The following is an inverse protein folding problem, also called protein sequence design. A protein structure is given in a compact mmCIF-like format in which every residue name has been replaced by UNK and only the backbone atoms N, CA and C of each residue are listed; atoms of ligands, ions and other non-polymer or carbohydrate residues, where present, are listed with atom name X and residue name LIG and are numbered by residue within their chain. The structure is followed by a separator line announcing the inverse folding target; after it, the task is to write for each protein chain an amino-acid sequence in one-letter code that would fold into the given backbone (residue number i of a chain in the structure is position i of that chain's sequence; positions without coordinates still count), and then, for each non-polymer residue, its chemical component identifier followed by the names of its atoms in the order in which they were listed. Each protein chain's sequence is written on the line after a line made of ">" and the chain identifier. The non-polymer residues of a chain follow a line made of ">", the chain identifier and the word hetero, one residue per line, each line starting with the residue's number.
data_IF_113569457096
#
_entry.id   IF_113569457096
#
_cell.length_a   1.000
_cell.length_b   1.000
_cell.length_c   1.000
_cell.angle_alpha   90.00
_cell.angle_beta   90.00
_cell.angle_gamma   90.00
#
_symmetry.space_group_name_H-M   'P 1'
#
loop_
_entity.id
_entity.type
_entity.pdbx_description
1 polymer ?
#
# COMPACT_ATOMS: atom_id res chain seq x y z
N UNK A 1 -29.69 -20.88 -12.82
CA UNK A 1 -28.16 -21.26 -13.48
C UNK A 1 -27.45 -20.11 -13.57
N UNK A 2 -28.39 -19.02 -14.04
CA UNK A 2 -27.23 -17.52 -14.47
C UNK A 2 -26.39 -17.02 -12.61
N UNK A 3 -27.12 -16.86 -11.65
CA UNK A 3 -26.67 -16.56 -10.87
C UNK A 3 -25.55 -17.57 -10.56
N UNK A 4 -26.24 -18.86 -10.10
CA UNK A 4 -24.56 -19.24 -10.01
C UNK A 4 -23.46 -19.61 -10.93
N UNK A 5 -23.58 -19.00 -12.20
CA UNK A 5 -22.72 -18.83 -13.05
C UNK A 5 -21.88 -17.45 -12.42
N UNK A 6 -22.65 -16.23 -12.44
CA UNK A 6 -22.51 -15.17 -11.55
C UNK A 6 -21.47 -15.56 -10.41
N UNK A 7 -21.74 -16.07 -9.44
CA UNK A 7 -21.14 -16.52 -8.76
C UNK A 7 -19.99 -17.69 -8.59
N UNK A 8 -19.90 -18.13 -9.54
CA UNK A 8 -18.94 -18.79 -9.78
C UNK A 8 -17.48 -18.12 -10.58
N UNK A 9 -18.17 -16.75 -11.62
CA UNK A 9 -16.90 -16.22 -12.29
C UNK A 9 -17.53 -14.75 -12.18
N UNK A 10 -17.55 -14.10 -10.81
CA UNK A 10 -17.27 -12.91 -10.32
C UNK A 10 -16.30 -12.27 -11.43
N UNK A 11 -16.50 -10.82 -11.65
CA UNK A 11 -15.43 -8.86 -12.12
C UNK A 11 -14.36 -9.88 -11.57
N UNK A 12 -13.37 -9.63 -12.22
CA UNK A 12 -11.90 -10.29 -12.41
C UNK A 12 -11.51 -11.39 -12.05
N UNK A 13 -12.16 -12.45 -12.38
CA UNK A 13 -11.54 -13.50 -12.35
C UNK A 13 -11.01 -13.61 -13.90
N UNK A 14 -9.70 -14.68 -13.68
CA UNK A 14 -8.68 -14.94 -14.58
C UNK A 14 -9.27 -16.28 -14.99
N UNK A 15 -9.14 -16.21 -16.82
CA UNK A 15 -9.58 -17.51 -17.27
C UNK A 15 -8.40 -17.98 -18.18
N UNK A 16 -8.13 -18.81 -18.81
CA UNK A 16 -7.48 -19.47 -19.84
C UNK A 16 -8.33 -19.87 -20.65
N UNK A 17 -8.59 -19.85 -22.13
CA UNK A 17 -9.20 -20.69 -22.83
C UNK A 17 -8.10 -21.91 -23.18
N UNK A 18 -9.11 -22.62 -23.12
CA UNK A 18 -8.30 -24.07 -23.74
C UNK A 18 -8.85 -24.48 -25.00
N UNK A 19 -10.72 -24.18 -25.60
CA UNK A 19 -10.93 -24.13 -26.57
C UNK A 19 -12.49 -23.33 -26.69
N UNK A 20 -12.48 -22.30 -28.19
CA UNK A 20 -13.88 -21.95 -28.42
C UNK A 20 -14.16 -22.59 -29.46
N UNK A 21 -15.69 -22.44 -29.51
CA UNK A 21 -17.05 -23.60 -30.33
C UNK A 21 -17.28 -21.96 -31.30
N UNK A 22 -16.45 -21.38 -31.86
CA UNK A 22 -16.68 -20.62 -33.14
C UNK A 22 -16.13 -20.73 -34.06
N UNK A 23 -16.97 -20.70 -35.49
CA UNK A 23 -16.65 -20.69 -37.00
C UNK A 23 -15.91 -20.10 -37.86
N UNK A 24 -16.21 -18.42 -37.38
CA UNK A 24 -15.42 -17.35 -38.10
C UNK A 24 -14.44 -16.87 -37.46
N UNK A 25 -13.84 -16.78 -36.00
CA UNK A 25 -13.21 -15.94 -35.53
C UNK A 25 -12.82 -16.47 -34.16
N UNK A 26 -12.55 -17.25 -33.87
CA UNK A 26 -12.21 -18.15 -32.28
C UNK A 26 -11.34 -17.27 -31.75
N UNK A 27 -11.28 -17.05 -30.30
CA UNK A 27 -10.26 -16.34 -29.39
C UNK A 27 -9.26 -17.87 -29.52
N UNK A 28 -8.00 -17.08 -29.87
CA UNK A 28 -6.52 -17.93 -30.06
C UNK A 28 -6.44 -19.63 -28.51
N UNK A 29 -6.19 -20.67 -28.64
CA UNK A 29 -6.07 -21.64 -27.32
C UNK A 29 -4.91 -20.69 -26.90
N UNK A 30 -5.18 -20.96 -24.91
CA UNK A 30 -4.24 -20.60 -24.29
C UNK A 30 -4.07 -19.46 -24.29
N UNK A 31 -5.06 -18.26 -24.75
CA UNK A 31 -5.22 -17.24 -24.81
C UNK A 31 -5.94 -16.82 -22.90
N UNK A 32 -5.41 -15.61 -22.05
CA UNK A 32 -5.68 -15.26 -20.87
C UNK A 32 -6.51 -13.81 -20.95
N UNK A 33 -7.47 -14.02 -19.87
CA UNK A 33 -8.24 -13.12 -19.79
C UNK A 33 -9.19 -12.46 -18.46
N UNK A 34 -9.93 -11.21 -18.25
CA UNK A 34 -10.10 -11.52 -17.26
C UNK A 34 -11.86 -11.21 -17.49
N UNK A 35 -12.82 -11.97 -16.21
CA UNK A 35 -14.37 -11.69 -16.64
C UNK A 35 -14.60 -10.19 -16.26
N UNK A 36 -15.54 -9.43 -17.18
CA UNK A 36 -16.11 -8.20 -16.72
C UNK A 36 -17.12 -8.60 -15.56
N UNK A 37 -18.25 -9.22 -16.28
CA UNK A 37 -19.40 -9.56 -15.71
C UNK A 37 -20.49 -11.08 -16.71
N UNK A 38 -20.99 -11.34 -15.82
CA UNK A 38 -22.21 -12.49 -16.57
C UNK A 38 -23.45 -12.26 -16.86
N UNK A 39 -23.97 -12.12 -18.42
CA UNK A 39 -25.26 -11.72 -18.43
C UNK A 39 -26.23 -12.49 -18.03
N UNK A 40 -27.74 -11.92 -18.94
CA UNK A 40 -28.82 -12.76 -18.55
C UNK A 40 -29.18 -14.28 -19.18
N UNK A 41 -27.99 -14.09 -20.25
CA UNK A 41 -28.33 -15.87 -20.98
C UNK A 41 -27.20 -16.63 -20.34
N UNK A 42 -26.37 -16.13 -19.25
CA UNK A 42 -24.94 -16.66 -18.47
C UNK A 42 -24.00 -16.70 -19.40
N UNK A 43 -23.91 -16.05 -20.44
CA UNK A 43 -22.64 -15.80 -20.73
C UNK A 43 -21.73 -15.06 -19.99
N UNK A 44 -20.30 -15.44 -20.29
CA UNK A 44 -19.16 -14.70 -19.10
C UNK A 44 -18.64 -14.26 -20.35
N UNK A 45 -19.01 -12.23 -19.78
CA UNK A 45 -18.22 -11.32 -20.99
C UNK A 45 -16.90 -11.25 -20.74
N UNK A 46 -15.76 -11.23 -21.75
CA UNK A 46 -14.18 -11.37 -21.36
C UNK A 46 -14.00 -9.88 -21.72
N UNK A 47 -13.05 -9.54 -21.07
CA UNK A 47 -11.91 -8.73 -22.10
C UNK A 47 -10.83 -9.73 -21.45
N UNK A 48 -9.94 -9.97 -22.95
CA UNK A 48 -8.90 -11.24 -23.62
C UNK A 48 -7.85 -9.63 -23.34
N UNK A 49 -6.73 -10.38 -23.37
CA UNK A 49 -5.73 -10.09 -23.40
C UNK A 49 -4.96 -9.34 -24.47
N UNK A 50 -5.13 -9.75 -25.33
CA UNK A 50 -5.10 -9.31 -27.04
C UNK A 50 -6.10 -8.31 -27.24
N UNK A 51 -6.81 -7.71 -26.73
CA UNK A 51 -7.45 -6.73 -26.52
C UNK A 51 -9.29 -6.84 -27.02
N UNK A 52 -9.22 -8.47 -27.54
CA UNK A 52 -10.89 -9.08 -27.57
C UNK A 52 -11.81 -9.04 -27.20
N UNK A 53 -13.11 -8.61 -27.00
CA UNK A 53 -14.08 -9.42 -26.23
C UNK A 53 -15.22 -10.35 -26.43
N UNK A 54 -15.01 -11.52 -26.90
CA UNK A 54 -15.54 -12.19 -27.60
C UNK A 54 -16.41 -13.01 -25.55
N UNK A 55 -17.52 -13.48 -25.50
CA UNK A 55 -17.78 -14.33 -24.65
C UNK A 55 -17.12 -15.09 -24.60
N UNK A 56 -17.25 -16.25 -23.20
CA UNK A 56 -17.51 -17.83 -23.05
C UNK A 56 -18.85 -18.15 -23.11
N UNK A 57 -19.19 -19.02 -23.59
CA UNK A 57 -20.34 -19.97 -23.07
C UNK A 57 -20.13 -21.35 -22.46
N UNK A 58 -20.50 -21.58 -21.66
CA UNK A 58 -20.37 -22.39 -20.17
C UNK A 58 -20.82 -23.42 -20.58
N UNK A 59 -20.37 -24.82 -21.12
CA UNK A 59 -20.94 -25.88 -22.02
C UNK A 59 -20.58 -26.03 -23.09
N UNK A 60 -20.66 -25.24 -24.11
CA UNK A 60 -19.75 -25.25 -25.28
C UNK A 60 -18.28 -24.84 -25.18
N UNK A 61 -17.52 -23.97 -24.63
CA UNK A 61 -16.63 -23.37 -24.61
C UNK A 61 -15.93 -24.25 -23.32
N UNK A 62 -14.78 -24.58 -23.38
CA UNK A 62 -13.48 -25.35 -22.69
C UNK A 62 -12.18 -23.89 -22.03
N UNK A 63 -12.63 -23.76 -21.04
CA UNK A 63 -11.36 -23.13 -20.27
C UNK A 63 -11.12 -23.34 -19.35
N UNK A 64 -10.31 -22.73 -17.79
CA UNK A 64 -9.55 -22.90 -17.23
C UNK A 64 -9.68 -21.65 -16.21
N UNK A 65 -10.10 -21.50 -15.04
CA UNK A 65 -9.99 -20.87 -14.36
C UNK A 65 -8.72 -20.68 -13.35
N UNK A 66 -7.96 -19.49 -13.68
CA UNK A 66 -6.46 -18.94 -13.12
C UNK A 66 -6.41 -18.88 -11.70
N UNK A 67 -5.58 -18.85 -10.88
CA UNK A 67 -5.37 -18.31 -9.31
C UNK A 67 -5.07 -16.80 -9.82
N UNK A 68 -5.93 -16.04 -8.66
CA UNK A 68 -5.62 -14.32 -9.01
C UNK A 68 -4.79 -14.03 -9.23
N UNK A 69 -3.91 -12.95 -9.84
CA UNK A 69 -2.85 -11.95 -9.88
C UNK A 69 -2.35 -12.09 -8.08
N UNK A 70 -1.33 -12.48 -7.73
CA UNK A 70 -1.02 -12.08 -6.35
C UNK A 70 -0.27 -10.40 -7.04
N UNK A 71 0.25 -9.61 -5.94
CA UNK A 71 0.53 -8.36 -5.60
C UNK A 71 1.39 -8.34 -4.66
N UNK A 72 2.52 -7.46 -4.76
CA UNK A 72 3.47 -7.47 -4.17
C UNK A 72 2.81 -5.98 -3.34
N UNK A 73 2.76 -6.18 -1.97
CA UNK A 73 2.52 -4.83 -0.69
C UNK A 73 3.37 -5.62 0.69
N UNK A 74 4.71 -4.20 0.26
CA UNK A 74 5.82 -4.22 1.30
C UNK A 74 5.23 -3.02 2.44
N UNK A 75 5.12 -3.40 3.42
CA UNK A 75 5.09 -2.74 4.91
C UNK A 75 6.20 -2.59 5.42
N UNK A 76 6.95 -1.52 5.53
CA UNK A 76 7.82 -1.18 6.67
C UNK A 76 8.34 -0.58 8.20
N UNK A 77 9.03 -1.43 9.05
CA UNK A 77 9.26 -1.13 10.33
C UNK A 77 10.05 -1.01 10.73
N UNK A 78 10.58 0.35 11.41
CA UNK A 78 11.82 0.71 11.62
C UNK A 78 12.51 -0.30 12.99
N UNK A 79 13.99 -0.22 12.28
CA UNK A 79 14.76 -1.90 13.36
C UNK A 79 15.65 -0.87 14.33
N UNK A 80 15.82 -1.69 14.91
CA UNK A 80 17.32 -1.03 16.25
C UNK A 80 18.02 -2.30 16.11
N UNK A 81 19.24 -2.54 16.93
CA UNK A 81 19.98 -3.24 17.84
C UNK A 81 20.69 -3.26 18.94
N UNK A 82 21.58 -3.77 19.60
CA UNK A 82 21.83 -3.93 20.60
C UNK A 82 23.41 -4.49 20.08
N UNK A 83 24.32 -4.02 19.85
CA UNK A 83 25.75 -4.71 19.50
C UNK A 83 26.87 -4.42 20.79
N UNK A 84 26.67 -5.96 21.49
CA UNK A 84 27.75 -6.66 22.77
C UNK A 84 28.90 -6.73 22.31
N UNK A 85 30.30 -5.81 22.56
CA UNK A 85 31.21 -6.43 21.86
C UNK A 85 31.96 -7.60 22.41
N UNK A 86 33.24 -8.17 22.89
CA UNK A 86 34.13 -8.37 23.43
C UNK A 86 35.65 -7.42 23.59
N UNK A 87 35.75 -7.57 24.82
CA UNK A 87 36.85 -7.02 24.60
C UNK A 87 38.24 -7.47 24.77
N UNK A 88 39.34 -6.84 25.07
CA UNK A 88 40.25 -7.36 24.43
C UNK A 88 41.26 -9.09 25.10
N UNK A 89 40.42 -8.69 26.42
CA UNK A 89 40.71 -10.14 27.44
C UNK A 89 39.50 -11.39 27.06
N UNK A 90 38.41 -10.68 25.72
CA UNK A 90 37.43 -12.01 25.86
C UNK A 90 36.18 -11.67 26.53
N UNK A 91 35.91 -11.10 27.10
CA UNK A 91 35.12 -10.91 28.09
C UNK A 91 34.23 -10.15 28.04
N UNK A 92 33.07 -10.39 27.73
CA UNK A 92 32.04 -9.51 26.88
C UNK A 92 31.60 -8.45 27.52
N UNK A 93 31.28 -6.92 27.08
CA UNK A 93 31.36 -5.95 27.58
C UNK A 93 29.63 -5.31 27.95
N UNK A 94 29.35 -4.98 29.10
CA UNK A 94 28.80 -5.21 29.81
C UNK A 94 27.53 -3.30 29.70
N UNK A 95 28.04 -2.79 28.57
CA UNK A 95 27.11 -2.16 28.07
C UNK A 95 27.21 -2.33 26.57
N UNK A 96 25.84 -2.34 26.00
CA UNK A 96 25.70 -2.49 24.78
C UNK A 96 25.94 -1.29 23.38
N UNK A 97 25.98 -1.13 22.35
CA UNK A 97 25.59 0.18 22.09
C UNK A 97 24.17 -0.09 21.08
N UNK A 98 23.83 0.68 21.54
CA UNK A 98 22.05 0.70 20.59
C UNK A 98 22.52 1.00 19.14
N UNK A 99 22.40 -0.11 18.34
CA UNK A 99 22.50 0.34 16.37
C UNK A 99 21.08 1.01 15.80
N UNK A 100 21.28 2.65 15.39
CA UNK A 100 19.91 2.92 14.38
C UNK A 100 19.60 2.08 13.18
N UNK A 101 18.69 1.80 12.32
CA UNK A 101 18.86 1.61 11.63
C UNK A 101 19.61 2.03 9.87
N UNK A 102 20.49 3.14 10.07
CA UNK A 102 21.70 3.63 9.45
C UNK A 102 23.49 2.95 10.01
N UNK A 103 23.05 2.75 11.21
CA UNK A 103 23.89 2.17 11.34
C UNK A 103 24.38 0.31 10.93
N UNK A 104 23.05 -0.06 11.00
CA UNK A 104 22.41 -1.64 10.65
C UNK A 104 22.88 -2.01 9.09
N UNK A 105 23.07 -0.50 8.26
CA UNK A 105 23.10 -1.31 6.94
C UNK A 105 24.09 -2.06 6.63
N UNK A 106 25.56 -1.81 7.84
CA UNK A 106 27.03 -2.97 8.01
C UNK A 106 26.41 -3.80 7.88
N UNK A 107 25.16 -4.57 8.58
CA UNK A 107 24.75 -5.79 8.94
C UNK A 107 23.54 -6.29 8.08
N UNK A 108 23.80 -5.60 7.20
CA UNK A 108 21.95 -6.12 6.32
C UNK A 108 22.33 -7.07 6.17
N UNK A 109 23.16 -7.98 5.19
CA UNK A 109 23.59 -9.53 4.98
C UNK A 109 23.55 -10.42 6.09
N UNK A 110 23.84 -10.08 6.89
CA UNK A 110 23.62 -11.21 8.38
C UNK A 110 22.55 -10.87 8.97
N UNK A 111 21.82 -10.07 9.06
CA UNK A 111 20.42 -9.93 9.58
C UNK A 111 19.23 -10.77 8.61
N UNK A 112 19.44 -10.08 7.53
CA UNK A 112 18.64 -10.94 6.38
C UNK A 112 19.00 -12.87 6.02
N UNK A 113 20.65 -12.85 6.47
CA UNK A 113 20.58 -14.55 6.83
C UNK A 113 19.67 -15.22 7.73
N UNK A 114 19.99 -14.44 9.27
CA UNK A 114 19.38 -14.95 10.39
C UNK A 114 17.78 -14.66 10.17
N UNK A 115 17.35 -13.77 8.93
CA UNK A 115 15.71 -13.58 8.72
C UNK A 115 15.48 -15.00 8.40
N UNK A 116 16.32 -15.68 7.01
CA UNK A 116 16.11 -16.86 6.65
C UNK A 116 16.11 -17.62 7.40
N UNK A 117 17.19 -17.98 7.94
CA UNK A 117 17.32 -18.99 9.02
C UNK A 117 16.43 -19.67 9.60
N UNK A 118 15.53 -18.24 11.05
CA UNK A 118 14.46 -18.58 11.39
C UNK A 118 13.44 -18.93 10.64
N UNK A 119 13.07 -19.24 9.66
CA UNK A 119 11.79 -19.81 8.74
C UNK A 119 11.48 -20.80 9.39
N UNK A 120 10.24 -21.11 10.19
CA UNK A 120 10.04 -22.75 9.71
C UNK A 120 9.32 -23.39 8.73
N UNK A 121 9.80 -24.75 8.77
CA UNK A 121 9.37 -25.38 7.33
C UNK A 121 7.83 -25.62 7.12
N UNK A 122 6.75 -25.07 7.96
CA UNK A 122 5.51 -25.01 8.08
C UNK A 122 5.25 -23.47 7.46
N UNK A 123 6.00 -22.55 7.72
CA UNK A 123 5.77 -21.60 6.61
C UNK A 123 6.54 -21.05 5.21
N UNK A 124 6.36 -23.00 4.85
CA UNK A 124 7.35 -22.10 2.96
C UNK A 124 5.98 -21.95 2.25
N UNK A 125 4.74 -22.03 2.65
CA UNK A 125 3.91 -21.75 1.43
C UNK A 125 3.88 -20.58 1.66
N UNK A 126 3.41 -20.46 2.82
CA UNK A 126 2.10 -18.82 3.60
C UNK A 126 3.13 -17.60 4.21
N UNK A 127 4.75 -18.54 4.83
CA UNK A 127 4.93 -17.20 5.60
C UNK A 127 4.64 -17.07 7.08
N UNK A 128 4.57 -16.14 7.66
CA UNK A 128 3.98 -16.38 8.76
C UNK A 128 2.63 -15.96 8.66
N UNK A 129 1.69 -16.01 7.55
CA UNK A 129 0.06 -16.38 7.20
C UNK A 129 -0.46 -17.75 7.76
N UNK A 130 0.93 -18.72 7.39
CA UNK A 130 0.27 -19.54 8.40
C UNK A 130 -0.03 -20.07 9.54
N UNK A 131 -0.06 -19.35 10.12
CA UNK A 131 -0.85 -18.98 11.36
C UNK A 131 -1.69 -18.06 12.03
N UNK A 132 -2.05 -17.42 10.45
CA UNK A 132 -3.13 -16.76 10.48
C UNK A 132 -4.56 -17.34 10.16
N UNK A 133 -5.37 -17.82 11.21
CA UNK A 133 -6.58 -18.76 11.25
C UNK A 133 -8.12 -18.05 11.30
N UNK A 134 -7.89 -16.66 11.32
CA UNK A 134 -9.23 -15.84 11.40
C UNK A 134 -9.81 -16.38 9.92
N UNK A 135 -11.33 -16.50 10.03
CA UNK A 135 -11.83 -16.85 9.36
C UNK A 135 -12.54 -15.26 8.36
N UNK A 136 -11.69 -14.43 7.70
CA UNK A 136 -12.10 -13.29 7.25
C UNK A 136 -11.47 -12.86 5.45
N UNK A 137 -11.66 -11.86 5.52
CA UNK A 137 -11.26 -11.50 3.67
C UNK A 137 -9.81 -11.38 3.67
N UNK A 138 -8.94 -11.03 4.85
CA UNK A 138 -7.65 -11.03 5.04
C UNK A 138 -6.97 -12.24 5.12
N UNK A 139 -7.55 -13.11 5.51
CA UNK A 139 -6.76 -14.73 5.22
C UNK A 139 -7.34 -14.94 3.50
N UNK A 140 -8.24 -14.84 3.22
CA UNK A 140 -8.86 -14.84 2.11
C UNK A 140 -7.70 -14.62 0.90
N UNK A 141 -7.39 -13.18 1.17
CA UNK A 141 -6.49 -11.97 0.03
C UNK A 141 -5.55 -12.07 0.15
N UNK A 142 -4.79 -12.48 1.62
CA UNK A 142 -3.46 -12.27 1.87
C UNK A 142 -2.72 -13.94 1.73
N UNK A 143 -1.89 -14.03 0.60
CA UNK A 143 -1.72 -15.40 0.23
C UNK A 143 -0.97 -15.94 1.20
N UNK A 144 0.54 -15.01 1.27
CA UNK A 144 1.98 -15.13 2.16
C UNK A 144 2.20 -13.39 2.82
N UNK A 145 2.80 -13.83 3.84
CA UNK A 145 3.54 -13.06 4.51
C UNK A 145 4.69 -13.07 4.91
N UNK A 146 6.19 -12.69 4.39
CA UNK A 146 7.38 -12.86 4.71
C UNK A 146 7.81 -11.97 5.16
N UNK A 147 8.96 -12.06 6.16
CA UNK A 147 9.45 -10.68 6.81
C UNK A 147 10.92 -10.57 6.22
N UNK A 148 11.71 -9.93 5.90
CA UNK A 148 13.02 -9.39 5.20
C UNK A 148 13.61 -7.82 5.97
N UNK A 149 14.73 -7.42 5.20
CA UNK A 149 15.29 -6.31 5.51
C UNK A 149 15.37 -5.69 4.08
N UNK A 150 15.13 -4.72 4.08
CA UNK A 150 15.65 -3.64 2.82
C UNK A 150 16.26 -2.63 3.27
N UNK A 151 17.37 -1.73 2.48
CA UNK A 151 17.87 -0.67 2.18
C UNK A 151 17.14 0.71 1.43
N UNK A 152 16.66 1.49 2.27
CA UNK A 152 15.83 3.02 2.02
C UNK A 152 16.30 3.99 2.30
N UNK A 153 16.86 4.94 1.35
CA UNK A 153 16.78 6.46 1.53
C UNK A 153 17.97 6.31 3.37
N UNK A 154 19.17 5.73 2.98
CA UNK A 154 20.57 5.42 3.66
C UNK A 154 19.88 4.73 5.23
N UNK A 155 18.57 4.17 5.37
CA UNK A 155 18.24 3.65 6.40
C UNK A 155 17.92 2.05 6.08
N UNK A 156 18.25 0.56 6.95
CA UNK A 156 17.53 -0.28 7.18
C UNK A 156 16.41 -0.13 7.76
N UNK A 157 15.23 -1.04 7.12
CA UNK A 157 14.28 -1.09 7.32
C UNK A 157 13.78 -2.55 7.59
N UNK A 158 13.14 -2.86 8.43
CA UNK A 158 12.55 -4.81 9.00
C UNK A 158 11.01 -4.46 7.59
N UNK A 159 11.22 -5.25 6.87
CA UNK A 159 9.74 -5.35 6.04
C UNK A 159 9.39 -6.81 6.13
N UNK A 160 8.17 -6.80 5.69
CA UNK A 160 6.98 -7.89 5.67
C UNK A 160 6.68 -7.51 4.00
N UNK A 161 7.14 -8.25 3.64
CA UNK A 161 6.56 -8.76 1.73
C UNK A 161 5.48 -9.50 2.02
N UNK A 162 4.18 -8.73 1.37
CA UNK A 162 3.02 -9.12 1.64
C UNK A 162 2.69 -9.97 0.42
N UNK A 163 2.28 -11.37 -0.38
CA UNK A 163 1.39 -11.13 -1.73
C UNK A 163 -0.36 -11.34 -1.47
N UNK A 164 -0.42 -10.36 -2.02
CA UNK A 164 -2.15 -9.75 -2.09
C UNK A 164 -2.47 -10.37 -3.26
N UNK A 165 -3.96 -10.99 -3.21
CA UNK A 165 -4.86 -11.01 -4.06
C UNK A 165 -6.03 -9.89 -4.31
N UNK A 166 -5.34 -8.90 -5.35
CA UNK A 166 -6.41 -7.81 -5.51
C UNK A 166 -5.65 -6.56 -4.44
N UNK A 167 -6.92 -5.87 -3.88
CA UNK A 167 -6.77 -4.83 -3.21
C UNK A 167 -6.90 -4.98 -1.42
N UNK A 168 -6.17 -4.41 -0.75
CA UNK A 168 -6.72 -4.40 1.17
C UNK A 168 -7.79 -3.11 0.89
N UNK A 169 -9.22 -3.33 1.24
CA UNK A 169 -9.85 -1.97 1.62
C UNK A 169 -8.73 -1.32 3.18
N UNK A 170 -8.95 -0.36 3.67
CA UNK A 170 -8.60 0.21 4.88
C UNK A 170 -8.82 -0.47 6.46
N UNK A 171 -9.74 -1.54 6.11
CA UNK A 171 -10.01 -2.31 7.76
C UNK A 171 -9.32 -2.95 7.18
N UNK A 172 -9.27 -4.14 6.46
CA UNK A 172 -8.32 -5.17 5.77
C UNK A 172 -6.61 -5.02 6.14
N UNK A 173 -6.41 -3.77 5.76
CA UNK A 173 -5.12 -3.14 6.03
C UNK A 173 -5.27 -2.99 7.43
N UNK A 174 -5.63 -2.73 8.09
CA UNK A 174 -4.85 -2.47 9.32
C UNK A 174 -4.87 -3.53 10.23
N UNK A 175 -5.83 -4.81 10.03
CA UNK A 175 -5.97 -5.76 10.46
C UNK A 175 -4.57 -6.48 9.95
N UNK A 176 -4.55 -6.36 8.72
CA UNK A 176 -2.95 -7.27 8.36
C UNK A 176 -2.05 -6.72 9.01
N UNK A 177 -1.95 -5.39 8.94
CA UNK A 177 -0.87 -4.10 10.51
C UNK A 177 -0.44 -4.99 11.96
N UNK A 178 -2.07 -5.00 12.15
CA UNK A 178 -2.16 -5.18 13.63
C UNK A 178 -1.48 -6.97 13.60
N UNK A 179 -1.63 -8.01 12.77
CA UNK A 179 -1.60 -8.98 12.90
C UNK A 179 0.05 -9.63 13.07
N UNK A 180 0.59 -8.49 11.78
CA UNK A 180 2.35 -8.46 11.57
C UNK A 180 2.67 -7.68 12.69
N UNK A 181 2.51 -6.71 12.65
CA UNK A 181 3.05 -6.72 14.04
C UNK A 181 3.19 -7.36 15.18
N UNK A 182 2.17 -7.64 16.39
CA UNK A 182 1.79 -8.63 16.67
C UNK A 182 3.11 -9.69 16.65
N UNK A 183 3.28 -10.28 15.21
CA UNK A 183 4.63 -11.19 14.86
C UNK A 183 5.61 -10.99 15.30
N UNK A 184 5.95 -9.52 14.59
CA UNK A 184 7.52 -9.00 15.48
C UNK A 184 7.51 -8.16 16.74
N UNK A 185 5.82 -8.42 17.55
CA UNK A 185 6.49 -7.84 19.06
C UNK A 185 6.35 -9.13 19.57
N UNK A 186 5.98 -9.86 19.29
CA UNK A 186 5.70 -11.27 20.10
C UNK A 186 5.74 -12.63 19.32
N UNK A 187 6.48 -13.96 19.29
CA UNK A 187 6.58 -15.07 18.70
C UNK A 187 7.72 -14.92 17.48
N UNK A 188 7.61 -14.70 16.21
CA UNK A 188 8.20 -14.80 15.58
C UNK A 188 9.34 -13.68 16.27
N UNK A 189 9.42 -12.43 16.14
CA UNK A 189 10.53 -11.20 16.43
C UNK A 189 11.02 -11.74 17.65
N UNK A 190 10.43 -12.26 18.60
CA UNK A 190 11.02 -12.61 20.33
C UNK A 190 12.53 -13.42 20.09
N UNK A 191 12.58 -14.32 19.02
CA UNK A 191 13.61 -14.86 18.70
C UNK A 191 15.09 -14.30 18.26
N UNK A 192 14.51 -12.93 17.48
CA UNK A 192 15.95 -12.32 17.38
C UNK A 192 16.31 -11.31 18.48
N UNK A 193 15.17 -10.97 19.56
CA UNK A 193 15.71 -10.11 20.49
C UNK A 193 16.52 -11.27 21.74
N UNK A 194 16.41 -12.46 21.44
CA UNK A 194 17.01 -13.75 22.27
C UNK A 194 18.60 -14.69 21.52
N UNK A 195 17.92 -14.26 20.70
CA UNK A 195 19.72 -15.18 19.71
C UNK A 195 20.17 -13.90 18.95
N UNK A 196 21.57 -14.63 19.70
CA UNK A 196 22.94 -13.26 19.02
C UNK A 196 23.12 -13.63 17.11
N UNK A 197 22.87 -12.63 16.72
CA UNK A 197 23.97 -12.84 15.22
C UNK A 197 25.25 -12.63 15.80
N UNK A 198 26.19 -13.17 15.60
CA UNK A 198 27.52 -13.13 15.48
C UNK A 198 27.99 -12.56 14.03
N UNK A 199 28.58 -11.48 14.93
CA UNK A 199 29.51 -10.18 13.80
C UNK A 199 30.82 -10.35 14.42
N UNK A 200 31.30 -9.04 13.63
CA UNK A 200 32.62 -9.19 13.40
C UNK A 200 33.88 -10.16 13.81
N UNK A 201 33.70 -11.12 13.84
CA UNK A 201 34.60 -12.07 14.24
C UNK A 201 34.36 -12.97 15.63
N UNK A 202 33.46 -12.37 16.14
CA UNK A 202 32.55 -12.72 17.49
C UNK A 202 31.87 -12.08 18.20
N UNK A 203 31.51 -10.76 17.98
CA UNK A 203 30.21 -10.24 18.70
C UNK A 203 29.11 -10.38 18.71
N UNK A 204 28.52 -9.94 19.43
CA UNK A 204 26.80 -10.75 19.49
C UNK A 204 26.14 -9.20 19.08
N UNK A 205 25.12 -9.42 18.17
CA UNK A 205 24.28 -8.26 17.64
C UNK A 205 22.71 -8.69 18.12
N UNK A 206 21.91 -8.54 18.71
CA UNK A 206 20.66 -8.13 19.06
C UNK A 206 19.36 -7.58 18.51
N UNK A 207 18.65 -7.97 17.29
CA UNK A 207 18.01 -7.55 16.49
C UNK A 207 16.60 -6.99 17.12
N UNK A 208 16.29 -5.59 17.26
CA UNK A 208 14.98 -5.64 17.59
C UNK A 208 14.11 -5.30 16.53
N UNK A 209 13.24 -5.74 15.99
CA UNK A 209 12.30 -5.64 14.88
C UNK A 209 11.30 -5.05 15.18
N UNK A 210 10.56 -4.71 16.79
CA UNK A 210 9.85 -4.19 17.27
C UNK A 210 10.10 -3.15 18.50
N UNK A 211 9.46 -1.91 18.53
CA UNK A 211 9.66 -1.41 19.87
C UNK A 211 8.91 -0.65 20.79
N UNK A 212 8.23 -0.22 21.90
CA UNK A 212 7.28 0.32 22.28
C UNK A 212 6.81 1.65 22.27
N UNK A 213 7.86 2.45 22.23
CA UNK A 213 7.80 3.61 21.68
C UNK A 213 8.05 4.52 20.42
N UNK A 214 6.84 4.61 19.74
CA UNK A 214 6.77 5.44 18.72
C UNK A 214 6.86 4.78 17.27
N UNK A 215 6.76 3.17 17.22
CA UNK A 215 7.32 2.40 16.07
C UNK A 215 5.62 2.31 15.54
N UNK A 216 5.93 2.03 13.98
CA UNK A 216 4.49 1.77 13.70
C UNK A 216 4.83 0.74 12.30
N UNK A 217 3.84 -0.44 11.93
CA UNK A 217 4.26 -0.96 10.56
C UNK A 217 3.66 0.20 9.54
N UNK A 218 4.25 0.42 8.37
CA UNK A 218 3.78 1.16 7.68
C UNK A 218 3.88 1.15 5.95
N UNK A 219 2.74 1.01 5.08
CA UNK A 219 2.64 0.88 3.75
C UNK A 219 4.32 2.27 3.37
N UNK A 220 4.72 1.41 1.64
CA UNK A 220 5.28 1.93 1.23
C UNK A 220 5.35 3.59 0.99
N UNK A 221 3.57 3.69 1.00
CA UNK A 221 3.14 5.43 0.55
C UNK A 221 3.54 5.98 1.77
N UNK A 222 2.84 5.21 3.04
CA UNK A 222 2.80 5.88 4.31
C UNK A 222 3.95 6.47 4.52
N UNK A 223 5.16 5.14 4.52
CA UNK A 223 6.21 5.68 5.18
C UNK A 223 7.12 6.80 4.58
N UNK A 224 7.26 6.80 3.21
CA UNK A 224 8.33 7.34 2.19
C UNK A 224 7.20 8.42 1.37
N UNK A 225 6.11 8.28 1.68
CA UNK A 225 5.29 9.64 0.31
C UNK A 225 5.47 10.61 1.15
N UNK A 226 6.12 11.15 2.16
CA UNK A 226 5.62 11.93 3.04
C UNK A 226 6.82 13.15 2.92
N UNK A 227 7.76 12.97 1.87
CA UNK A 227 9.09 13.98 1.28
C UNK A 227 7.74 15.08 0.45
N UNK A 228 6.74 15.49 0.31
CA UNK A 228 5.50 16.24 0.01
C UNK A 228 5.03 17.02 1.13
N UNK A 229 4.61 16.20 1.62
CA UNK A 229 4.34 16.78 3.22
C UNK A 229 4.53 17.59 4.03
N UNK A 230 5.89 17.76 3.92
CA UNK A 230 6.65 18.63 4.55
C UNK A 230 6.58 20.07 4.37
N UNK A 231 5.92 20.39 4.68
CA UNK A 231 5.55 22.38 4.20
C UNK A 231 4.08 22.25 3.84
N UNK A 232 2.93 21.51 4.43
CA UNK A 232 1.87 21.12 4.05
C UNK A 232 0.81 21.50 5.27
N UNK A 233 -0.12 22.28 5.46
CA UNK A 233 -0.99 22.29 6.62
C UNK A 233 -1.40 21.06 6.85
N UNK A 234 -1.53 20.83 8.60
CA UNK A 234 -1.72 19.53 8.97
C UNK A 234 -3.50 18.80 8.57
N UNK A 235 -4.26 19.75 8.65
CA UNK A 235 -5.54 19.93 8.45
C UNK A 235 -6.09 21.15 7.51
N UNK A 236 -6.48 20.94 6.03
CA UNK A 236 -7.17 21.79 5.63
C UNK A 236 -8.92 21.50 5.09
N UNK A 237 -10.05 22.96 5.01
CA UNK A 237 -11.12 22.30 4.69
C UNK A 237 -11.13 22.42 3.35
N UNK A 238 -11.86 21.60 2.22
CA UNK A 238 -12.48 22.11 1.07
C UNK A 238 -14.29 21.38 0.93
N UNK A 239 -14.23 21.56 -0.36
CA UNK A 239 -15.82 21.23 -1.23
C UNK A 239 -15.91 20.12 -2.16
N UNK A 240 -16.67 18.64 -2.35
CA UNK A 240 -16.63 17.84 -3.38
C UNK A 240 -16.81 18.16 -4.28
N UNK A 241 -16.33 18.45 -4.82
CA UNK A 241 -16.75 18.50 -6.54
C UNK A 241 -18.14 18.09 -6.74
N UNK A 242 -18.73 16.89 -6.73
CA UNK A 242 -19.53 15.96 -6.80
C UNK A 242 -21.08 16.45 -6.39
N UNK A 243 -20.74 16.66 -4.91
CA UNK A 243 -21.48 16.82 -4.18
C UNK A 243 -21.90 18.39 -3.47
N UNK A 244 -20.74 19.03 -3.64
CA UNK A 244 -20.76 20.34 -2.61
C UNK A 244 -20.71 20.05 -1.13
N UNK A 245 -20.67 19.27 -0.77
CA UNK A 245 -20.64 18.69 1.05
C UNK A 245 -19.21 19.35 1.46
N UNK A 246 -19.11 20.13 2.29
CA UNK A 246 -18.13 20.29 3.54
C UNK A 246 -17.34 19.14 4.04
N UNK A 247 -15.87 18.94 3.67
CA UNK A 247 -14.72 18.09 3.89
C UNK A 247 -13.45 18.13 4.38
N UNK A 248 -12.95 17.82 5.31
CA UNK A 248 -11.81 17.79 5.85
C UNK A 248 -10.75 17.05 5.46
N UNK A 249 -9.54 17.48 5.15
CA UNK A 249 -8.23 16.75 4.72
C UNK A 249 -7.33 16.85 5.73
N UNK A 250 -6.98 15.55 5.95
CA UNK A 250 -5.74 16.07 7.27
C UNK A 250 -4.27 14.86 5.93
N UNK A 251 -3.43 15.95 6.68
CA UNK A 251 -1.96 15.39 5.62
C UNK A 251 -1.75 14.40 5.97
N UNK A 252 -1.08 13.73 4.56
CA UNK A 252 -0.64 12.07 4.51
C UNK A 252 -1.79 11.37 4.47
N UNK A 253 -2.83 11.76 4.93
CA UNK A 253 -4.24 10.50 5.14
C UNK A 253 -4.53 10.64 3.33
N UNK A 254 -5.38 9.30 3.46
CA UNK A 254 -5.69 8.61 1.76
C UNK A 254 -7.12 9.15 1.81
N UNK A 255 -7.96 9.86 1.01
CA UNK A 255 -9.42 10.30 1.08
C UNK A 255 -9.66 11.79 2.00
N UNK A 256 -10.65 11.50 2.60
CA UNK A 256 -11.30 13.13 3.58
C UNK A 256 -12.34 12.60 4.26
N UNK A 257 -12.68 13.25 5.74
CA UNK A 257 -13.83 13.66 6.16
C UNK A 257 -15.06 14.06 6.29
N UNK A 258 -16.06 13.71 6.47
CA UNK A 258 -17.49 14.80 6.35
C UNK A 258 -16.90 15.69 8.02
N UNK A 259 -17.21 16.81 7.44
CA UNK A 259 -17.41 18.33 8.17
C UNK A 259 -18.37 18.19 9.11
N UNK A 260 -18.17 18.31 10.66
CA UNK A 260 -19.83 18.40 11.09
C UNK A 260 -20.64 19.47 10.76
N UNK A 261 -19.43 21.03 10.29
CA UNK A 261 -19.88 22.21 10.19
C UNK A 261 -20.78 22.29 8.36
N UNK A 262 -20.88 20.82 7.95
CA UNK A 262 -21.37 20.63 6.67
C UNK A 262 -22.87 21.42 6.82
N UNK A 263 -23.20 22.07 5.67
CA UNK A 263 -24.81 22.39 5.53
C UNK A 263 -25.33 21.88 4.02
N UNK A 264 -26.46 22.29 3.87
CA UNK A 264 -27.38 21.56 2.88
C UNK A 264 -26.73 22.45 1.52
N UNK A 265 -26.40 23.57 1.90
CA UNK A 265 -26.20 24.89 0.53
C UNK A 265 -24.67 24.75 0.25
N UNK A 266 -24.22 23.98 -0.96
CA UNK A 266 -22.76 24.56 -1.70
C UNK A 266 -22.04 25.52 -1.58
N UNK A 267 -22.90 26.31 -1.87
CA UNK A 267 -21.91 27.62 -2.07
C UNK A 267 -21.93 28.23 -0.55
N UNK A 268 -22.34 28.02 0.39
CA UNK A 268 -22.15 28.58 1.88
C UNK A 268 -21.26 27.39 2.81
N UNK A 269 -21.35 25.50 1.92
CA UNK A 269 -20.00 25.42 2.67
C UNK A 269 -18.40 25.55 1.52
N UNK A 270 -18.49 26.26 0.54
CA UNK A 270 -17.54 26.95 0.28
C UNK A 270 -17.29 27.99 0.74
N UNK A 271 -17.77 28.51 1.46
CA UNK A 271 -17.41 30.20 2.28
C UNK A 271 -16.65 30.18 3.28
N UNK A 272 -17.68 28.36 4.25
CA UNK A 272 -17.51 27.54 5.68
C UNK A 272 -15.80 27.06 5.21
N UNK A 273 -15.35 26.42 3.84
CA UNK A 273 -14.04 26.14 3.76
C UNK A 273 -13.19 27.54 3.54
N UNK A 274 -13.49 28.39 3.07
CA UNK A 274 -12.45 29.50 2.93
C UNK A 274 -12.31 30.41 4.33
N UNK A 275 -13.21 30.36 4.69
CA UNK A 275 -12.95 30.94 6.18
C UNK A 275 -12.22 30.03 7.12
N UNK A 276 -12.27 28.96 7.22
CA UNK A 276 -11.51 28.19 8.18
C UNK A 276 -10.48 27.66 7.72
N UNK A 277 -9.85 27.79 5.96
CA UNK A 277 -8.53 27.94 5.92
C UNK A 277 -8.12 29.18 6.01
N UNK A 278 -8.80 30.03 5.94
CA UNK A 278 -8.01 31.52 6.65
C UNK A 278 -7.68 31.59 7.63
N UNK A 279 -8.42 31.17 8.51
CA UNK A 279 -7.86 31.08 10.61
C UNK A 279 -7.02 29.86 10.59
N UNK A 280 -6.93 28.82 9.90
CA UNK A 280 -5.31 27.61 10.10
C UNK A 280 -4.59 28.80 8.72
N UNK A 281 -4.41 29.71 8.14
CA UNK A 281 -3.17 29.61 7.83
C UNK A 281 -3.09 29.38 6.09
N UNK A 282 -4.10 28.22 5.99
CA UNK A 282 -3.92 27.80 4.62
C UNK A 282 -4.23 28.05 3.30
N UNK A 283 -3.49 28.74 2.53
CA UNK A 283 -3.04 29.12 1.41
C UNK A 283 -4.09 28.01 -0.12
N UNK A 284 -4.32 28.67 -0.90
CA UNK A 284 -5.35 28.04 -2.11
C UNK A 284 -4.64 27.01 -2.48
N UNK A 285 -3.36 27.38 -2.90
CA UNK A 285 -2.19 26.28 -3.36
C UNK A 285 -2.19 25.49 -2.36
N UNK A 286 -1.82 25.44 -1.46
CA UNK A 286 -2.25 24.27 -0.13
C UNK A 286 -3.28 23.66 -0.08
N UNK A 287 -4.54 24.08 -0.32
CA UNK A 287 -5.91 23.31 -0.04
C UNK A 287 -5.89 22.81 -1.35
N UNK A 288 -5.72 23.46 -3.01
CA UNK A 288 -5.49 22.22 -3.94
C UNK A 288 -4.49 21.22 -3.96
N UNK A 289 -3.05 21.21 -3.41
CA UNK A 289 -2.42 20.30 -2.68
C UNK A 289 -2.46 19.51 -1.81
N UNK A 290 -3.28 19.75 -0.71
CA UNK A 290 -4.05 18.51 0.24
C UNK A 290 -5.10 17.68 -0.65
N UNK A 291 -5.78 18.62 -1.54
CA UNK A 291 -6.74 17.44 -2.06
C UNK A 291 -5.97 16.74 -3.18
N UNK A 292 -5.14 17.18 -4.21
CA UNK A 292 -4.51 16.14 -4.93
C UNK A 292 -3.39 14.96 -4.20
N UNK A 293 -2.95 15.62 -3.08
CA UNK A 293 -2.73 14.36 -2.44
C UNK A 293 -3.10 13.21 -2.02
N UNK A 294 -4.41 13.67 -0.78
CA UNK A 294 -5.61 12.88 -0.68
C UNK A 294 -6.35 11.96 -1.73
N UNK A 295 -6.42 12.34 -2.49
CA UNK A 295 -7.17 11.66 -3.69
C UNK A 295 -6.43 11.03 -4.89
N UNK A 296 -4.91 11.48 -4.93
CA UNK A 296 -4.20 10.33 -6.50
C UNK A 296 -2.67 10.10 -5.08
N UNK A 297 -2.98 10.30 -3.78
CA UNK A 297 -1.37 9.73 -3.81
C UNK A 297 -0.66 11.19 -3.25
N UNK A 298 0.34 11.42 -2.05
CA UNK A 298 0.64 12.75 -1.84
C UNK A 298 2.12 12.96 -2.26
N UNK A 299 2.72 11.65 -3.18
CA UNK A 299 3.83 11.86 -3.97
C UNK A 299 3.91 11.88 -5.85
N UNK A 300 2.71 12.86 -5.97
CA UNK A 300 2.13 13.02 -7.20
C UNK A 300 2.92 15.01 -7.58
N UNK A 301 2.96 15.18 -8.65
CA UNK A 301 3.84 16.40 -8.42
C UNK A 301 2.48 17.52 -8.04
N UNK A 302 1.52 17.31 -8.00
CA UNK A 302 0.20 18.06 -7.64
C UNK A 302 -0.14 18.29 -6.32
N UNK A 303 0.76 17.42 -5.58
CA UNK A 303 0.43 17.17 -4.28
C UNK A 303 1.75 18.29 -3.48
N UNK A 304 2.72 19.22 -4.56
CA UNK A 304 3.82 19.90 -3.72
C UNK A 304 2.96 21.14 -4.36
N UNK A 305 3.06 22.48 -3.57
CA UNK A 305 2.14 23.58 -3.20
C UNK A 305 2.87 24.70 -4.08
N UNK A 306 4.36 24.33 -4.35
CA UNK A 306 5.18 25.58 -5.14
C UNK A 306 5.07 24.65 -6.50
N UNK A 307 4.61 23.76 -7.07
CA UNK A 307 3.99 23.00 -8.52
C UNK A 307 3.11 23.65 -8.59
N UNK A 308 1.93 23.76 -7.92
CA UNK A 308 0.69 24.04 -7.75
C UNK A 308 0.45 25.45 -8.48
N UNK A 309 1.21 26.90 -7.41
CA UNK A 309 1.14 27.65 -7.42
C UNK A 309 1.76 28.11 -9.30
N UNK A 310 3.21 27.62 -9.47
CA UNK A 310 3.61 27.87 -10.67
C UNK A 310 2.42 27.63 -12.28
N UNK A 311 1.92 26.58 -11.83
CA UNK A 311 0.66 25.73 -12.94
C UNK A 311 -0.48 26.78 -12.98
N UNK A 312 -0.64 27.64 -11.83
CA UNK A 312 -1.41 28.39 -11.71
C UNK A 312 -1.41 30.58 -12.62
N UNK A 313 0.24 30.19 -12.32
CA UNK A 313 0.78 31.66 -12.97
C UNK A 313 0.95 31.57 -13.73
N UNK A 314 1.33 29.65 -14.90
CA UNK A 314 1.33 29.76 -16.33
C UNK A 314 -0.39 29.86 -16.59
N UNK A 315 -1.18 29.37 -16.28
CA UNK A 315 -2.92 29.32 -16.63
C UNK A 315 -2.96 30.49 -16.91
N UNK A 316 -2.39 31.40 -15.66
CA UNK A 316 -2.96 33.14 -15.68
C UNK A 316 -2.41 33.65 -16.89
N UNK A 317 -1.33 33.84 -17.08
CA UNK A 317 -0.70 33.92 -18.29
C UNK A 317 -1.01 33.82 -19.65
N UNK A 318 -1.37 32.60 -19.80
CA UNK A 318 -2.07 32.09 -21.00
C UNK A 318 -3.70 32.02 -21.27
N UNK A 319 -4.21 32.71 -19.92
CA UNK A 319 -5.21 33.15 -20.34
C UNK A 319 -5.43 34.11 -20.57
N UNK A 320 -4.56 35.37 -20.21
CA UNK A 320 -4.54 36.88 -20.52
C UNK A 320 -4.17 36.92 -21.71
N UNK A 321 -3.76 35.83 -22.17
CA UNK A 321 -3.13 36.40 -23.91
C UNK A 321 -4.24 36.13 -24.72
N UNK A 322 -5.49 34.95 -24.39
CA UNK A 322 -6.90 34.50 -25.10
C UNK A 322 -7.78 35.97 -25.05
N UNK A 323 -7.60 36.98 -23.91
CA UNK A 323 -8.44 37.94 -24.06
C UNK A 323 -7.69 38.99 -24.53
N UNK A 324 -6.60 39.04 -25.02
CA UNK A 324 -6.13 40.17 -25.68
C UNK A 324 -5.92 40.07 -26.74
N UNK A 325 -5.99 39.20 -27.35
CA UNK A 325 -6.46 38.84 -29.02
C UNK A 325 -7.56 39.40 -29.88
N UNK A 326 -8.79 39.28 -28.82
CA UNK A 326 -10.15 39.56 -29.34
C UNK A 326 -10.79 40.91 -29.39
N UNK A 327 -10.04 41.98 -28.67
CA UNK A 327 -10.32 43.48 -29.20
C UNK A 327 -9.49 44.39 -30.14
#
# INVERSE_FOLDING_TARGET
>A
MVKFIQEQYPPGTRIRLNSMSDPYSPVPTGMEGIVDWVDDEGQIQMTWNNGRTLPLVPGEDSFTVLPPKLETLKLYAPLTADLCEYDRYGDLDDESVVLDGRSLLTYQDKIAAAIVKSRMPEEAERGVMHWYDEADSVNDKVRSAVFTVEERNDQLWGVAECRVAGKLDAEELETLKEYLAGQMSDGWGESFEQEEIRVNGGDELYVHLWNCDNWSIQTEQERFSQKYAEGLPELCFSTLPSTGALICIKRGESGYYPSDCNTPDRAQNRQIADEQNQRLGVSPAQEEAMVCGSMHGWNVPGADPAFVEEMQKKQEQTGGMTLAQSM
#
